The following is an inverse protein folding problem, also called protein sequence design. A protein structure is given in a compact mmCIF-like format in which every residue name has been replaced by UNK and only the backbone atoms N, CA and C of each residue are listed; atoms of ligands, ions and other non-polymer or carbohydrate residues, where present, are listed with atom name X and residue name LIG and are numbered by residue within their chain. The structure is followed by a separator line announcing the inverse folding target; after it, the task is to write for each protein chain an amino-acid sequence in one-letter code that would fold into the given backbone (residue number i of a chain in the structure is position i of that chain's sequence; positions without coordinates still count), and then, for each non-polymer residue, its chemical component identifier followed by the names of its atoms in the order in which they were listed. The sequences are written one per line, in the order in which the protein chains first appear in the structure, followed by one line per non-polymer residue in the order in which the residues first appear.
data_IF_273095409777
#
_entry.id   IF_273095409777
#
_cell.length_a   1.000
_cell.length_b   1.000
_cell.length_c   1.000
_cell.angle_alpha   90.00
_cell.angle_beta   90.00
_cell.angle_gamma   90.00
#
_symmetry.space_group_name_H-M   'P 1'
#
loop_
_entity.id
_entity.type
_entity.pdbx_description
1 polymer ?
#
# COMPACT_ATOMS: atom_id res chain seq x y z
N UNK A 1 -19.23 1.05 1.75
CA UNK A 1 -17.73 0.72 2.69
C UNK A 1 -18.09 1.64 3.96
N UNK A 2 -18.48 1.25 5.11
CA UNK A 2 -19.20 2.46 6.00
C UNK A 2 -18.22 2.20 7.56
N UNK A 3 -17.94 2.90 7.85
CA UNK A 3 -17.37 2.56 9.48
C UNK A 3 -15.91 3.02 9.78
N UNK A 4 -14.95 2.07 9.38
CA UNK A 4 -13.49 2.26 9.19
C UNK A 4 -12.92 2.19 7.96
N UNK A 5 -13.21 2.24 6.51
CA UNK A 5 -12.27 1.62 5.44
C UNK A 5 -12.98 3.17 4.55
N UNK A 6 -13.91 3.39 4.25
CA UNK A 6 -14.45 4.67 3.58
C UNK A 6 -15.57 5.28 3.64
N UNK A 7 -15.76 5.93 4.76
CA UNK A 7 -16.91 6.79 5.24
C UNK A 7 -17.65 7.78 4.33
N UNK A 8 -18.55 8.32 4.59
CA UNK A 8 -18.93 9.51 3.75
C UNK A 8 -18.02 10.71 3.84
N UNK A 9 -18.39 11.48 2.69
CA UNK A 9 -17.47 12.48 2.45
C UNK A 9 -16.43 12.45 1.24
N UNK A 10 -15.66 12.98 1.50
CA UNK A 10 -14.64 13.44 0.27
C UNK A 10 -13.60 12.08 0.20
N UNK A 11 -13.52 11.69 -0.15
CA UNK A 11 -12.32 10.71 -0.49
C UNK A 11 -11.41 11.00 -1.75
N UNK A 12 -9.96 10.81 -1.44
CA UNK A 12 -8.78 10.62 -2.50
C UNK A 12 -8.30 9.18 -2.68
N UNK A 13 -8.03 9.04 -4.12
CA UNK A 13 -7.42 7.57 -4.42
C UNK A 13 -6.13 8.12 -5.60
N UNK A 14 -5.03 7.83 -4.97
CA UNK A 14 -3.95 8.31 -4.99
C UNK A 14 -2.98 7.32 -5.75
N UNK A 15 -2.23 7.40 -6.68
CA UNK A 15 -1.29 6.58 -7.01
C UNK A 15 -0.71 6.83 -8.17
N UNK A 16 0.55 6.33 -8.48
CA UNK A 16 1.40 6.86 -9.19
C UNK A 16 0.55 6.43 -11.12
N UNK A 17 0.92 6.87 -12.20
CA UNK A 17 0.37 6.52 -13.08
C UNK A 17 0.33 5.21 -14.01
N UNK A 18 -0.71 4.40 -14.24
CA UNK A 18 -0.08 2.60 -14.18
C UNK A 18 -0.08 1.80 -13.57
N UNK A 19 -0.20 2.15 -12.26
CA UNK A 19 -0.20 1.32 -10.52
C UNK A 19 -1.65 0.71 -10.49
N UNK A 20 -2.26 0.50 -11.41
CA UNK A 20 -3.76 -0.16 -10.88
C UNK A 20 -4.64 0.43 -10.23
N UNK A 21 -4.45 1.83 -10.38
CA UNK A 21 -5.80 2.74 -9.31
C UNK A 21 -7.29 2.69 -10.06
N UNK A 22 -7.16 2.78 -11.40
CA UNK A 22 -8.70 2.48 -12.13
C UNK A 22 -8.93 1.31 -11.18
N UNK A 23 -8.57 0.46 -11.41
CA UNK A 23 -9.21 -1.08 -11.03
C UNK A 23 -9.31 -0.98 -9.63
N UNK A 24 -8.38 -0.41 -8.84
CA UNK A 24 -8.97 -0.18 -7.11
C UNK A 24 -10.21 0.37 -7.09
N UNK A 25 -10.53 1.51 -8.13
CA UNK A 25 -11.58 2.52 -7.80
C UNK A 25 -12.61 1.80 -8.65
N UNK A 26 -12.68 1.22 -9.71
CA UNK A 26 -13.91 0.38 -10.34
C UNK A 26 -14.11 -0.92 -9.17
N UNK A 27 -13.55 -1.55 -8.71
CA UNK A 27 -13.72 -2.40 -7.93
C UNK A 27 -14.37 -2.09 -6.58
N UNK A 28 -14.11 -0.88 -5.97
CA UNK A 28 -14.52 -0.03 -5.11
C UNK A 28 -16.28 -0.26 -5.78
N UNK A 29 -16.37 0.50 -6.82
CA UNK A 29 -17.48 1.08 -7.46
C UNK A 29 -18.63 -0.32 -7.55
N UNK A 30 -17.95 -1.57 -8.12
CA UNK A 30 -18.58 -2.66 -7.92
C UNK A 30 -18.72 -3.07 -6.66
N UNK A 31 -18.32 -3.08 -5.82
CA UNK A 31 -18.19 -3.97 -4.10
C UNK A 31 -19.71 -2.83 -4.02
N UNK A 32 -19.91 -2.11 -3.72
CA UNK A 32 -21.12 -0.33 -3.44
C UNK A 32 -22.44 -1.46 -3.70
N UNK A 33 -21.90 -1.64 -5.19
CA UNK A 33 -23.27 -1.72 -6.30
C UNK A 33 -24.05 -3.11 -5.82
N UNK A 34 -23.03 -4.25 -5.68
CA UNK A 34 -23.43 -5.51 -4.99
C UNK A 34 -23.52 -5.67 -3.53
N UNK A 35 -22.75 -4.99 -2.43
CA UNK A 35 -22.92 -5.75 -1.02
C UNK A 35 -21.77 -6.35 -0.83
N UNK A 36 -20.92 -6.65 -1.95
CA UNK A 36 -19.71 -7.26 -1.78
C UNK A 36 -18.88 -6.70 -0.63
N UNK A 37 -17.79 -7.45 -0.25
CA UNK A 37 -17.02 -6.78 0.95
C UNK A 37 -15.85 -6.88 0.02
N UNK A 38 -15.08 -5.59 0.08
CA UNK A 38 -13.68 -5.05 -0.13
C UNK A 38 -12.70 -5.25 0.60
N UNK A 39 -11.49 -6.11 -0.07
CA UNK A 39 -10.34 -5.63 0.84
C UNK A 39 -10.42 -6.31 2.79
N UNK A 40 -11.55 -7.02 2.28
CA UNK A 40 -11.98 -7.76 3.84
C UNK A 40 -13.15 -6.57 4.64
N UNK A 41 -12.81 -5.97 4.10
CA UNK A 41 -14.03 -4.61 4.72
C UNK A 41 -15.35 -4.57 4.50
N UNK A 42 -16.50 -4.82 5.15
CA UNK A 42 -17.92 -5.05 5.11
C UNK A 42 -18.38 -3.46 4.07
N UNK A 43 -18.70 -3.86 2.75
CA UNK A 43 -19.73 -3.00 2.17
C UNK A 43 -20.97 -2.94 2.32
N UNK A 44 -21.65 -1.77 2.68
CA UNK A 44 -23.18 -1.62 2.50
C UNK A 44 -23.78 -1.29 0.91
N UNK A 45 -24.70 -2.06 0.96
CA UNK A 45 -25.06 -1.90 -0.92
C UNK A 45 -25.78 -0.49 -1.02
N UNK A 46 -25.54 -0.24 -2.31
CA UNK A 46 -26.51 1.32 -2.47
C UNK A 46 -26.04 1.31 -4.22
N UNK A 47 -26.52 2.01 -4.59
CA UNK A 47 -25.99 2.58 -5.79
C UNK A 47 -24.74 3.32 -6.06
N UNK A 48 -23.79 2.95 -7.18
CA UNK A 48 -22.53 3.58 -7.68
C UNK A 48 -22.46 4.19 -8.80
N UNK A 49 -22.07 5.29 -8.92
CA UNK A 49 -22.17 6.41 -10.53
C UNK A 49 -20.39 6.17 -10.64
N UNK A 50 -19.61 5.26 -11.44
CA UNK A 50 -18.34 6.01 -12.33
C UNK A 50 -18.24 6.49 -13.51
N UNK A 51 -17.97 7.89 -13.05
CA UNK A 51 -17.31 8.66 -14.12
C UNK A 51 -15.75 8.26 -14.60
N UNK A 52 -15.53 7.91 -15.50
CA UNK A 52 -14.53 7.32 -16.21
C UNK A 52 -14.15 7.79 -16.82
N UNK A 53 -13.73 9.14 -16.98
CA UNK A 53 -13.26 10.23 -17.53
C UNK A 53 -11.82 9.91 -18.34
N UNK A 54 -11.01 9.38 -17.89
CA UNK A 54 -10.12 8.91 -19.29
C UNK A 54 -10.06 7.75 -20.04
N UNK A 55 -10.95 6.84 -19.92
CA UNK A 55 -11.23 5.63 -20.84
C UNK A 55 -12.24 5.91 -21.92
N UNK A 56 -12.34 5.09 -22.54
CA UNK A 56 -13.45 4.84 -23.81
C UNK A 56 -14.04 3.58 -23.49
N UNK A 57 -15.54 3.73 -23.83
CA UNK A 57 -16.16 2.96 -23.55
C UNK A 57 -15.80 1.40 -23.45
N UNK A 58 -14.86 1.28 -25.23
CA UNK A 58 -14.66 -0.38 -25.24
C UNK A 58 -14.01 -0.78 -24.06
N UNK A 59 -12.69 0.40 -23.58
CA UNK A 59 -11.16 0.03 -22.37
C UNK A 59 -12.41 -0.53 -21.13
N UNK A 60 -13.56 0.08 -20.58
CA UNK A 60 -14.48 0.20 -19.74
C UNK A 60 -14.93 -1.12 -19.58
N UNK A 61 -15.97 -1.21 -20.47
CA UNK A 61 -16.27 -2.77 -21.10
C UNK A 61 -15.22 -3.91 -20.93
N UNK A 62 -14.13 -3.83 -21.13
CA UNK A 62 -12.85 -4.77 -21.48
C UNK A 62 -12.60 -4.79 -19.88
N UNK A 63 -12.68 -4.12 -19.16
CA UNK A 63 -12.57 -3.81 -17.45
C UNK A 63 -13.05 -4.52 -16.91
N UNK A 64 -14.59 -4.31 -17.08
CA UNK A 64 -16.15 -5.31 -16.66
C UNK A 64 -15.83 -6.38 -16.14
N UNK A 65 -15.45 -7.09 -17.69
CA UNK A 65 -15.69 -8.55 -18.65
C UNK A 65 -14.68 -8.83 -17.43
N UNK A 66 -13.44 -8.30 -17.22
CA UNK A 66 -12.25 -8.85 -16.76
C UNK A 66 -12.57 -9.45 -15.45
N UNK A 67 -12.80 -8.02 -14.81
CA UNK A 67 -13.58 -8.46 -13.01
C UNK A 67 -15.18 -8.69 -12.22
N UNK A 68 -15.73 -9.28 -13.76
CA UNK A 68 -17.32 -9.68 -13.19
C UNK A 68 -17.21 -11.00 -13.85
N UNK A 69 -16.54 -11.06 -14.68
CA UNK A 69 -16.17 -13.01 -15.26
C UNK A 69 -17.56 -13.06 -16.17
N UNK A 70 -18.34 -14.34 -15.69
CA UNK A 70 -19.19 -14.33 -16.62
C UNK A 70 -20.93 -13.68 -16.01
N UNK A 71 -20.12 -13.04 -14.67
CA UNK A 71 -21.43 -12.21 -14.38
C UNK A 71 -21.56 -10.64 -14.91
N UNK A 72 -23.05 -10.74 -14.96
CA UNK A 72 -23.47 -9.75 -15.33
C UNK A 72 -23.63 -8.28 -14.82
N UNK A 73 -23.43 -7.02 -15.28
CA UNK A 73 -23.23 -5.70 -14.92
C UNK A 73 -24.43 -5.43 -13.58
N UNK A 74 -23.77 -5.10 -12.13
CA UNK A 74 -24.86 -4.75 -11.40
C UNK A 74 -25.77 -3.86 -11.97
N UNK A 75 -27.20 -3.63 -11.48
CA UNK A 75 -27.80 -2.97 -11.94
C UNK A 75 -27.61 -1.38 -10.71
N UNK A 76 -27.28 -1.75 -9.90
CA UNK A 76 -26.87 -0.50 -8.97
C UNK A 76 -25.18 0.24 -9.58
N UNK A 77 -24.92 -0.20 -10.35
CA UNK A 77 -23.42 0.29 -11.14
C UNK A 77 -23.77 1.47 -12.42
N UNK A 78 -23.37 1.98 -12.29
CA UNK A 78 -23.77 3.19 -13.16
C UNK A 78 -22.67 3.51 -13.64
N UNK A 79 -22.14 4.40 -15.01
CA UNK A 79 -20.86 4.96 -15.42
C UNK A 79 -21.04 5.68 -16.54
N UNK A 80 -20.70 6.89 -16.27
CA UNK A 80 -20.30 7.49 -17.23
C UNK A 80 -18.79 7.82 -18.11
N UNK A 81 -18.57 8.13 -19.49
CA UNK A 81 -16.71 8.03 -19.68
C UNK A 81 -17.04 9.75 -20.53
N UNK A 82 -17.92 10.19 -20.23
CA UNK A 82 -17.75 12.09 -20.30
C UNK A 82 -18.86 12.63 -19.35
N UNK A 83 -18.36 13.70 -18.72
CA UNK A 83 -18.78 14.64 -17.60
C UNK A 83 -18.08 16.46 -17.76
N UNK A 84 -19.29 17.05 -17.99
CA UNK A 84 -18.48 18.56 -18.02
C UNK A 84 -17.62 18.69 -16.90
N UNK A 85 -16.68 19.89 -16.61
CA UNK A 85 -16.05 20.50 -15.51
C UNK A 85 -16.34 20.79 -14.72
N UNK A 86 -16.09 21.31 -13.41
CA UNK A 86 -16.66 22.02 -12.09
C UNK A 86 -17.25 22.99 -12.66
N UNK A 87 -16.56 24.01 -13.57
CA UNK A 87 -17.29 25.32 -14.00
C UNK A 87 -18.14 25.56 -15.43
N UNK A 88 -18.61 24.49 -16.08
CA UNK A 88 -19.39 24.49 -17.37
C UNK A 88 -20.48 23.10 -16.44
N UNK A 89 -21.12 22.80 -15.29
CA UNK A 89 -22.15 22.54 -14.94
C UNK A 89 -22.21 21.33 -14.49
N UNK A 90 -20.66 20.49 -14.05
CA UNK A 90 -20.49 19.44 -13.40
C UNK A 90 -21.29 19.35 -12.12
N UNK A 91 -21.79 19.83 -11.19
CA UNK A 91 -22.84 19.82 -9.77
C UNK A 91 -24.09 19.82 -10.43
N UNK A 92 -24.47 20.95 -11.35
CA UNK A 92 -25.81 20.59 -11.77
C UNK A 92 -26.03 19.30 -12.34
N UNK A 93 -25.30 18.63 -13.06
CA UNK A 93 -25.33 17.08 -13.65
C UNK A 93 -25.47 16.00 -12.77
N UNK A 94 -24.36 16.18 -11.47
CA UNK A 94 -24.63 15.40 -10.35
C UNK A 94 -25.80 15.87 -9.65
N UNK A 95 -26.00 16.94 -9.29
CA UNK A 95 -27.67 17.03 -8.76
C UNK A 95 -28.87 16.32 -9.35
N UNK A 96 -28.75 16.79 -10.75
CA UNK A 96 -29.64 15.91 -11.27
C UNK A 96 -29.50 14.51 -11.19
N UNK A 97 -28.42 13.55 -11.41
CA UNK A 97 -27.98 12.11 -11.37
C UNK A 97 -29.31 11.92 -10.04
N UNK A 98 -28.60 12.81 -8.62
CA UNK A 98 -28.99 12.37 -7.23
C UNK A 98 -30.26 11.95 -7.32
N UNK A 99 -31.14 13.17 -8.25
CA UNK A 99 -32.72 13.54 -7.77
C UNK A 99 -33.30 12.01 -8.84
N UNK A 100 -32.45 11.46 -9.60
CA UNK A 100 -32.90 10.32 -10.13
C UNK A 100 -32.41 9.01 -9.95
N UNK A 101 -31.46 9.15 -8.91
CA UNK A 101 -30.55 7.91 -8.01
C UNK A 101 -30.82 8.06 -6.88
N UNK A 102 -31.54 8.39 -6.03
CA UNK A 102 -31.73 8.92 -4.50
C UNK A 102 -30.84 7.07 -3.68
N UNK A 103 -30.58 6.27 -4.33
CA UNK A 103 -30.22 5.49 -3.31
C UNK A 103 -28.55 5.77 -3.48
N UNK A 104 -27.93 6.30 -4.07
CA UNK A 104 -26.75 6.21 -4.39
C UNK A 104 -25.85 6.94 -3.46
N UNK A 105 -24.62 6.12 -2.55
CA UNK A 105 -24.13 6.23 -1.71
C UNK A 105 -22.47 6.58 -2.57
N UNK A 106 -21.81 6.26 -3.70
CA UNK A 106 -20.71 6.40 -4.06
C UNK A 106 -21.13 6.73 -5.17
N UNK A 107 -20.11 8.38 -5.43
CA UNK A 107 -19.61 8.94 -7.08
C UNK A 107 -18.53 8.76 -6.88
N UNK A 108 -17.04 8.07 -7.96
CA UNK A 108 -16.32 8.16 -8.26
C UNK A 108 -15.94 8.69 -9.68
N UNK A 109 -15.00 9.56 -9.15
CA UNK A 109 -14.64 10.58 -10.43
C UNK A 109 -13.03 10.31 -10.71
N UNK A 110 -12.66 9.26 -12.22
CA UNK A 110 -11.73 9.02 -12.82
C UNK A 110 -11.13 9.94 -13.97
N UNK A 111 -10.51 11.14 -13.39
CA UNK A 111 -9.45 11.63 -12.55
C UNK A 111 -10.27 12.77 -12.31
N UNK A 112 -9.51 13.74 -11.35
CA UNK A 112 -10.10 14.97 -10.63
C UNK A 112 -9.38 15.62 -11.75
N UNK A 113 -7.82 15.81 -12.70
CA UNK A 113 -7.82 16.44 -13.65
C UNK A 113 -8.52 16.77 -14.69
N UNK A 114 -9.42 15.99 -14.96
CA UNK A 114 -10.58 16.34 -16.32
C UNK A 114 -11.71 16.83 -15.45
N UNK A 115 -12.04 17.30 -14.66
CA UNK A 115 -13.33 18.52 -14.21
C UNK A 115 -12.62 19.40 -13.46
N UNK A 116 -11.39 19.46 -13.71
CA UNK A 116 -10.67 21.38 -12.58
C UNK A 116 -10.84 22.39 -13.85
N UNK A 117 -10.93 23.60 -13.72
CA UNK A 117 -10.93 24.37 -13.88
C UNK A 117 -9.76 25.72 -14.00
N UNK A 118 -8.53 24.75 -13.27
CA UNK A 118 -7.63 25.27 -12.92
C UNK A 118 -7.26 26.43 -12.11
N UNK A 119 -6.52 27.40 -11.47
CA UNK A 119 -6.40 28.43 -11.12
C UNK A 119 -6.50 29.42 -12.17
N UNK A 120 -7.61 30.51 -11.92
CA UNK A 120 -7.27 32.02 -12.85
C UNK A 120 -6.00 32.50 -12.43
N UNK A 121 -5.77 33.61 -13.05
CA UNK A 121 -4.56 34.51 -13.45
C UNK A 121 -4.29 35.03 -11.84
N UNK A 122 -5.00 35.26 -10.89
CA UNK A 122 -5.21 36.07 -9.60
C UNK A 122 -5.13 35.18 -8.72
N UNK A 123 -5.54 34.04 -9.13
CA UNK A 123 -6.08 32.88 -7.96
C UNK A 123 -4.53 32.14 -7.92
N UNK A 124 -3.81 31.57 -6.30
CA UNK A 124 -2.65 31.04 -6.12
C UNK A 124 -3.34 29.62 -6.34
N UNK A 125 -2.39 28.65 -6.71
CA UNK A 125 -2.67 26.90 -6.90
C UNK A 125 -3.11 26.74 -6.01
N UNK A 126 -2.94 27.02 -4.82
CA UNK A 126 -3.61 26.48 -3.24
C UNK A 126 -4.88 26.50 -3.33
N UNK A 127 -5.37 27.76 -3.11
CA UNK A 127 -6.69 28.48 -3.19
C UNK A 127 -7.35 27.65 -4.23
N UNK A 128 -7.26 28.12 -5.47
CA UNK A 128 -7.89 26.71 -6.54
C UNK A 128 -7.98 25.93 -5.90
N UNK A 129 -6.88 24.93 -5.88
CA UNK A 129 -7.01 23.06 -5.34
C UNK A 129 -7.78 22.91 -4.38
N UNK A 130 -7.96 24.27 -3.05
CA UNK A 130 -9.17 23.79 -2.19
C UNK A 130 -10.32 24.42 -2.35
N UNK A 131 -10.29 25.35 -3.36
CA UNK A 131 -11.73 25.67 -3.63
C UNK A 131 -12.47 24.66 -4.49
N UNK A 132 -11.71 24.31 -5.58
CA UNK A 132 -12.41 23.54 -6.43
C UNK A 132 -12.58 21.54 -5.79
N UNK A 133 -11.98 21.17 -4.98
CA UNK A 133 -12.11 19.77 -3.89
C UNK A 133 -13.04 20.25 -3.30
N UNK A 134 -13.21 21.41 -2.56
CA UNK A 134 -14.10 21.82 -1.43
C UNK A 134 -15.53 21.87 -2.47
N UNK A 135 -15.45 22.12 -3.08
CA UNK A 135 -17.00 21.87 -3.93
C UNK A 135 -17.88 20.58 -4.15
N UNK A 136 -16.66 19.65 -4.30
CA UNK A 136 -17.08 18.11 -4.43
C UNK A 136 -17.48 17.81 -2.51
N UNK A 137 -16.45 17.86 -1.90
CA UNK A 137 -16.43 17.69 -0.49
C UNK A 137 -18.09 18.35 -0.28
N UNK A 138 -18.33 19.32 -0.40
CA UNK A 138 -19.74 20.41 0.34
C UNK A 138 -21.04 19.57 -0.36
N UNK A 139 -20.86 19.07 -2.22
CA UNK A 139 -21.50 17.93 -2.96
C UNK A 139 -22.05 17.00 -1.92
N UNK A 140 -20.61 16.26 -1.64
CA UNK A 140 -20.72 14.85 -0.58
C UNK A 140 -21.49 15.01 0.26
N UNK A 141 -21.52 15.73 1.20
CA UNK A 141 -22.00 16.09 2.54
C UNK A 141 -23.03 16.91 2.17
N UNK A 142 -23.75 17.42 1.22
CA UNK A 142 -24.99 17.72 1.32
C UNK A 142 -25.82 16.57 1.01
N UNK A 143 -25.60 15.56 0.31
CA UNK A 143 -26.01 14.09 0.49
C UNK A 143 -25.99 13.04 0.92
N UNK A 144 -24.76 13.38 1.94
CA UNK A 144 -24.25 11.92 3.06
C UNK A 144 -23.64 10.98 2.10
N UNK A 145 -22.81 11.01 0.80
CA UNK A 145 -22.37 9.88 0.25
C UNK A 145 -20.94 10.20 -0.10
N UNK A 146 -20.67 9.33 -0.16
CA UNK A 146 -19.05 9.17 -0.38
C UNK A 146 -19.03 10.04 -1.92
N UNK A 147 -17.84 10.67 -2.04
CA UNK A 147 -17.29 11.66 -3.80
C UNK A 147 -15.95 11.00 -3.76
N UNK A 148 -15.55 9.99 -4.32
CA UNK A 148 -14.00 9.46 -4.53
C UNK A 148 -13.38 9.88 -5.16
N UNK A 149 -12.11 10.67 -5.34
CA UNK A 149 -11.40 11.24 -6.12
C UNK A 149 -10.47 10.31 -6.89
N UNK A 150 -9.75 10.45 -7.96
CA UNK A 150 -8.67 9.61 -8.17
C UNK A 150 -7.79 10.54 -8.66
N UNK A 151 -6.62 10.83 -8.00
CA UNK A 151 -5.65 11.81 -8.28
C UNK A 151 -3.99 11.20 -8.77
N UNK A 152 -3.31 11.64 -8.75
CA UNK A 152 -1.95 11.06 -9.05
C UNK A 152 -0.91 11.81 -8.21
N UNK A 153 -0.09 10.73 -7.96
CA UNK A 153 1.19 11.12 -7.15
C UNK A 153 2.57 11.93 -8.14
N UNK A 154 3.01 12.88 -7.31
CA UNK A 154 4.26 13.46 -7.74
C UNK A 154 5.51 12.19 -8.22
N UNK A 155 6.23 12.39 -9.13
CA UNK A 155 7.60 11.32 -9.11
C UNK A 155 8.64 11.96 -8.48
N UNK A 156 8.72 12.57 -7.30
CA UNK A 156 9.56 12.80 -6.25
C UNK A 156 9.80 11.98 -5.70
N UNK A 157 10.93 11.75 -5.24
CA UNK A 157 11.26 10.49 -4.06
C UNK A 157 11.16 11.31 -2.80
N UNK A 158 10.50 10.88 -1.71
CA UNK A 158 10.06 11.50 -0.27
C UNK A 158 9.89 10.18 0.17
N UNK A 159 10.19 10.49 1.84
CA UNK A 159 10.30 9.72 2.95
C UNK A 159 8.72 9.26 3.28
N UNK A 160 8.06 10.30 3.43
CA UNK A 160 6.82 10.42 3.11
C UNK A 160 5.53 10.30 2.31
N UNK A 161 5.00 9.20 1.75
CA UNK A 161 4.05 8.66 0.59
C UNK A 161 3.59 9.91 0.59
N UNK A 162 2.70 10.42 1.68
CA UNK A 162 1.28 11.58 1.26
C UNK A 162 2.50 12.99 0.94
N UNK A 163 3.22 13.30 0.88
CA UNK A 163 4.15 14.33 0.80
C UNK A 163 4.48 13.86 -1.56
N UNK A 164 4.50 13.02 -1.69
CA UNK A 164 3.91 13.27 -3.07
C UNK A 164 3.02 13.22 -3.70
N UNK A 165 1.85 13.63 -2.98
CA UNK A 165 0.46 13.74 -3.79
C UNK A 165 0.94 15.21 -4.85
N UNK A 166 -0.04 14.31 -6.23
CA UNK A 166 0.29 16.04 -6.61
C UNK A 166 -0.57 17.12 -6.54
N UNK A 167 -0.24 18.42 -6.78
CA UNK A 167 -1.18 19.49 -6.88
C UNK A 167 -0.36 20.27 -5.30
N UNK A 168 -1.41 21.31 -4.68
CA UNK A 168 -0.82 21.39 -3.14
C UNK A 168 -1.23 20.85 -1.56
N UNK A 169 -0.66 21.16 -1.03
CA UNK A 169 -1.47 20.76 0.61
C UNK A 169 -2.86 21.35 0.82
N UNK A 170 -3.50 22.13 -0.33
CA UNK A 170 -5.13 22.53 -0.44
C UNK A 170 -6.25 21.32 -0.54
N UNK A 171 -5.47 20.30 -1.61
CA UNK A 171 -6.13 19.01 -1.56
C UNK A 171 -6.51 18.14 -0.98
N UNK A 172 -5.58 17.58 0.16
CA UNK A 172 -4.91 17.19 1.59
C UNK A 172 -6.25 17.40 2.27
N UNK A 173 -5.97 18.54 2.89
CA UNK A 173 -6.51 19.23 3.72
C UNK A 173 -8.07 19.54 3.61
N UNK A 174 -8.65 19.19 2.58
CA UNK A 174 -10.02 19.16 2.36
C UNK A 174 -10.74 18.12 1.96
N UNK A 175 -10.06 16.73 1.93
CA UNK A 175 -10.18 15.39 1.79
C UNK A 175 -10.63 14.75 3.13
N UNK A 176 -11.03 14.08 3.60
CA UNK A 176 -11.87 13.14 5.13
C UNK A 176 -11.20 12.31 5.30
N UNK A 177 -10.90 11.31 3.74
CA UNK A 177 -10.46 9.84 3.60
C UNK A 177 -9.16 9.77 2.24
N UNK A 178 -7.61 9.47 2.63
CA UNK A 178 -6.78 9.66 2.01
C UNK A 178 -6.37 7.90 1.55
N UNK A 179 -6.31 7.65 0.32
CA UNK A 179 -6.03 6.23 -0.01
C UNK A 179 -4.29 6.17 -1.07
N UNK A 180 -3.47 5.67 -1.00
CA UNK A 180 -2.20 5.67 -1.21
C UNK A 180 -1.68 4.59 -1.60
N UNK A 181 -1.95 4.02 -3.09
CA UNK A 181 -1.66 3.16 -3.68
C UNK A 181 0.28 3.43 -4.42
N UNK A 182 1.12 2.94 -3.43
CA UNK A 182 2.26 2.35 -3.02
C UNK A 182 3.01 1.29 -4.19
N UNK A 183 3.33 0.79 -4.94
CA UNK A 183 4.27 0.31 -5.45
C UNK A 183 5.82 0.41 -5.83
N UNK A 184 6.52 -0.31 -5.22
CA UNK A 184 7.86 -0.61 -5.46
C UNK A 184 8.59 -0.31 -6.76
N UNK A 185 7.74 -0.88 -7.87
CA UNK A 185 8.13 -1.04 -9.05
C UNK A 185 6.96 -1.39 -9.74
N UNK A 186 7.00 -0.59 -11.14
CA UNK A 186 5.86 -1.24 -12.08
C UNK A 186 5.37 -2.96 -12.12
N UNK A 187 6.15 -2.78 -12.46
CA UNK A 187 6.18 -4.74 -12.46
C UNK A 187 5.64 -5.33 -11.53
N UNK A 188 5.82 -4.81 -10.17
CA UNK A 188 5.44 -5.51 -8.90
C UNK A 188 4.11 -6.00 -9.18
N UNK A 189 3.21 -6.96 -8.46
CA UNK A 189 1.90 -7.35 -8.82
C UNK A 189 1.47 -6.87 -7.41
N UNK A 190 2.38 -6.39 -6.25
CA UNK A 190 2.54 -6.31 -4.92
C UNK A 190 2.39 -4.54 -5.02
N UNK A 191 1.99 -4.23 -4.17
CA UNK A 191 1.11 -2.51 -3.13
C UNK A 191 1.31 -2.52 -2.02
N UNK A 192 1.75 -1.65 -1.22
CA UNK A 192 0.92 -1.03 -0.12
C UNK A 192 -0.08 -0.27 -0.79
N UNK A 193 -1.03 -0.22 0.55
CA UNK A 193 -2.05 0.97 0.33
C UNK A 193 -2.51 1.69 1.76
N UNK A 194 -1.83 2.56 1.86
CA UNK A 194 -1.53 3.64 2.75
C UNK A 194 -3.11 3.96 3.47
N UNK A 195 -3.75 3.98 4.12
CA UNK A 195 -5.16 4.93 4.65
C UNK A 195 -4.63 5.44 5.76
N UNK A 196 -5.50 7.17 5.71
CA UNK A 196 -5.72 7.93 6.57
C UNK A 196 -6.76 8.87 6.46
N UNK A 197 -7.00 9.55 7.05
CA UNK A 197 -8.40 10.31 7.12
C UNK A 197 -8.48 10.90 8.64
N UNK A 198 -9.78 11.73 8.43
CA UNK A 198 -10.16 12.27 9.66
C UNK A 198 -10.87 11.48 10.91
N UNK A 199 -11.51 10.64 10.47
CA UNK A 199 -12.92 9.79 11.09
C UNK A 199 -11.92 8.10 10.83
N UNK A 200 -10.77 7.68 10.26
CA UNK A 200 -10.07 6.70 10.15
C UNK A 200 -8.61 6.78 10.09
N UNK A 201 -8.32 5.84 11.30
CA UNK A 201 -7.00 5.82 11.75
C UNK A 201 -5.78 5.47 10.28
N UNK A 202 -4.42 5.75 11.05
CA UNK A 202 -3.61 5.34 9.98
C UNK A 202 -3.20 3.95 9.86
N UNK A 203 -3.30 3.17 8.42
CA UNK A 203 -3.30 1.43 7.98
C UNK A 203 -2.69 1.37 7.58
N UNK A 204 -2.06 0.62 6.86
CA UNK A 204 -1.61 -0.04 6.11
C UNK A 204 -1.60 -1.76 5.49
N UNK A 205 -2.46 -1.57 4.08
CA UNK A 205 -2.74 -2.69 3.60
C UNK A 205 -1.80 -3.39 3.05
N UNK A 206 -0.95 -4.79 2.75
CA UNK A 206 -0.20 -5.40 1.96
C UNK A 206 -0.84 -5.70 1.07
N UNK A 207 -0.87 -5.16 -0.74
CA UNK A 207 -2.04 -5.91 -1.61
C UNK A 207 -1.41 -7.01 -2.81
N UNK A 208 -2.24 -8.03 -3.25
CA UNK A 208 -1.59 -8.55 -4.20
C UNK A 208 -2.61 -7.85 -5.53
N UNK A 209 -2.14 -8.15 -6.71
CA UNK A 209 -2.84 -8.14 -7.56
C UNK A 209 -2.84 -8.87 -8.52
N UNK A 210 -3.72 -9.61 -8.72
CA UNK A 210 -4.44 -10.72 -9.69
C UNK A 210 -4.71 -10.12 -10.97
N UNK A 211 -3.72 -10.64 -11.91
CA UNK A 211 -3.57 -9.83 -13.55
C UNK A 211 -4.54 -10.90 -14.36
N UNK A 212 -4.82 -11.77 -14.17
CA UNK A 212 -6.28 -13.04 -14.57
C UNK A 212 -7.67 -12.48 -14.44
N UNK A 213 -7.80 -11.89 -12.69
CA UNK A 213 -9.27 -11.05 -12.64
C UNK A 213 -9.15 -9.22 -12.97
N UNK A 214 -7.75 -8.46 -12.92
CA UNK A 214 -7.46 -7.35 -12.34
C UNK A 214 -8.25 -7.03 -11.13
N UNK A 215 -8.21 -7.65 -9.93
CA UNK A 215 -8.70 -7.37 -9.10
C UNK A 215 -7.21 -7.48 -8.39
N UNK A 216 -7.17 -6.36 -6.45
CA UNK A 216 -6.63 -6.39 -5.51
C UNK A 216 -7.20 -6.99 -4.59
N UNK A 217 -6.47 -7.92 -3.91
CA UNK A 217 -6.92 -8.28 -3.05
C UNK A 217 -6.13 -8.63 -1.74
N UNK A 218 -6.03 -8.34 -0.46
CA UNK A 218 -5.60 -8.16 0.80
C UNK A 218 -5.51 -9.07 1.28
N UNK A 219 -3.71 -9.06 1.53
CA UNK A 219 -3.02 -9.67 2.47
C UNK A 219 -2.85 -9.48 3.81
N UNK A 220 -3.26 -8.67 4.94
CA UNK A 220 -3.59 -8.09 5.38
C UNK A 220 -2.45 -6.64 5.80
N UNK A 221 -2.41 -6.70 7.12
CA UNK A 221 -1.18 -5.50 8.11
C UNK A 221 -0.35 -5.83 6.84
N UNK A 222 0.13 -4.31 6.46
CA UNK A 222 1.67 -4.71 5.59
C UNK A 222 2.90 -4.66 6.36
N UNK A 223 2.98 -4.53 7.71
CA UNK A 223 3.74 -4.62 8.88
C UNK A 223 4.12 -5.90 9.46
N UNK A 224 2.80 -6.73 9.45
CA UNK A 224 2.59 -8.32 9.90
C UNK A 224 3.60 -9.08 8.51
N UNK A 225 3.02 -8.25 7.09
CA UNK A 225 3.15 -9.14 5.83
C UNK A 225 5.20 -8.97 5.58
N UNK A 226 5.19 -7.66 6.05
CA UNK A 226 6.75 -7.63 5.65
C UNK A 226 7.45 -7.96 6.70
N UNK A 227 7.27 -8.44 8.06
CA UNK A 227 7.96 -8.64 8.99
C UNK A 227 7.90 -10.84 8.75
N UNK A 228 7.00 -11.03 8.23
CA UNK A 228 7.00 -12.65 7.78
C UNK A 228 7.67 -13.32 6.36
N UNK A 229 7.39 -12.06 5.57
CA UNK A 229 8.88 -12.37 4.47
C UNK A 229 10.33 -12.11 4.75
N UNK A 230 10.77 -10.90 5.60
CA UNK A 230 11.98 -10.59 6.53
C UNK A 230 12.17 -12.12 7.16
N UNK A 231 11.62 -12.88 8.09
CA UNK A 231 11.98 -13.88 8.93
C UNK A 231 11.78 -15.53 7.83
N UNK A 232 11.16 -15.33 6.60
CA UNK A 232 11.23 -15.68 5.43
C UNK A 232 12.43 -15.51 5.03
N UNK A 233 12.94 -14.44 4.27
CA UNK A 233 14.37 -14.56 4.33
C UNK A 233 15.30 -14.97 5.07
N UNK A 234 15.44 -14.47 6.43
CA UNK A 234 16.20 -15.05 7.30
C UNK A 234 16.41 -16.18 7.43
N UNK A 235 15.14 -17.11 7.66
CA UNK A 235 15.30 -18.35 7.68
C UNK A 235 15.56 -19.31 6.75
N UNK A 236 15.88 -18.80 5.35
CA UNK A 236 16.17 -19.15 4.18
C UNK A 236 17.65 -19.32 3.70
N UNK A 237 18.39 -17.59 4.54
CA UNK A 237 19.39 -17.37 4.14
C UNK A 237 20.68 -18.72 4.76
N UNK A 238 21.54 -19.00 3.75
CA UNK A 238 22.70 -19.83 3.89
C UNK A 238 23.64 -19.80 4.90
N UNK A 239 24.03 -18.50 5.08
CA UNK A 239 24.49 -18.05 6.39
C UNK A 239 23.80 -18.24 7.87
N UNK A 240 22.69 -18.05 7.71
CA UNK A 240 21.98 -18.02 8.90
C UNK A 240 22.04 -19.67 9.35
N UNK A 241 21.45 -20.48 8.23
CA UNK A 241 21.53 -22.06 8.76
C UNK A 241 22.82 -22.69 9.09
N UNK A 242 23.64 -22.01 8.26
CA UNK A 242 25.48 -22.58 9.13
C UNK A 242 25.66 -22.21 10.84
N UNK A 243 25.29 -20.67 10.47
CA UNK A 243 25.38 -19.82 12.03
C UNK A 243 24.83 -20.64 13.35
N UNK A 244 23.01 -21.29 12.76
CA UNK A 244 22.40 -21.83 13.80
C UNK A 244 23.25 -23.15 14.14
N UNK A 245 23.56 -24.06 13.15
CA UNK A 245 24.62 -25.28 13.66
C UNK A 245 26.46 -24.61 14.63
N UNK A 246 26.56 -23.87 14.20
CA UNK A 246 27.64 -23.51 14.66
C UNK A 246 27.05 -23.04 16.03
N UNK A 247 26.04 -22.12 16.06
CA UNK A 247 26.36 -22.11 18.00
C UNK A 247 25.10 -23.21 18.30
N UNK A 248 24.83 -24.10 18.23
CA UNK A 248 24.24 -25.61 18.93
C UNK A 248 25.08 -26.21 19.15
N UNK A 249 26.60 -25.91 18.52
CA UNK A 249 28.04 -26.64 18.92
C UNK A 249 28.68 -25.80 19.80
N UNK A 250 28.69 -24.70 19.65
CA UNK A 250 29.45 -23.59 20.36
C UNK A 250 28.79 -22.04 21.05
N UNK A 251 28.03 -22.19 21.77
CA UNK A 251 27.08 -21.45 21.94
C UNK A 251 27.42 -19.82 22.60
N UNK A 252 29.17 -19.61 22.50
CA UNK A 252 29.80 -18.32 22.61
C UNK A 252 30.73 -18.28 21.85
N UNK A 253 30.70 -17.73 20.39
CA UNK A 253 31.55 -18.01 19.26
C UNK A 253 31.73 -16.38 19.05
N UNK A 254 32.75 -16.40 18.86
CA UNK A 254 34.04 -15.01 18.50
C UNK A 254 34.99 -15.66 17.17
N UNK A 255 35.08 -14.39 16.37
CA UNK A 255 36.40 -14.96 15.37
C UNK A 255 36.08 -13.40 14.72
N UNK A 256 37.14 -13.50 13.52
CA UNK A 256 36.70 -13.09 12.20
C UNK A 256 35.84 -13.37 11.07
N UNK A 257 35.47 -12.85 10.52
CA UNK A 257 34.60 -12.93 9.16
C UNK A 257 35.37 -14.04 8.37
N UNK A 258 36.75 -14.67 8.10
CA UNK A 258 37.21 -15.51 7.55
C UNK A 258 37.34 -16.74 8.70
N UNK A 259 37.49 -16.60 9.98
CA UNK A 259 37.53 -17.45 10.83
C UNK A 259 36.04 -18.37 10.93
N UNK A 260 35.12 -17.32 10.82
CA UNK A 260 33.55 -18.08 11.05
C UNK A 260 33.81 -18.80 9.18
N UNK A 261 34.06 -18.13 7.89
CA UNK A 261 33.37 -19.17 7.06
C UNK A 261 34.51 -20.50 7.52
N UNK A 262 35.78 -20.43 7.86
CA UNK A 262 36.35 -21.70 8.53
C UNK A 262 35.58 -22.53 9.23
N UNK A 263 35.27 -22.26 10.37
CA UNK A 263 34.42 -22.42 11.40
C UNK A 263 32.76 -23.32 10.88
N UNK A 264 32.20 -23.03 9.95
CA UNK A 264 31.45 -23.52 9.09
C UNK A 264 31.90 -24.56 8.72
N UNK A 265 33.11 -24.51 7.21
CA UNK A 265 33.51 -25.42 7.07
C UNK A 265 34.18 -27.12 8.46
N UNK A 266 34.60 -26.39 9.12
CA UNK A 266 35.42 -27.39 10.13
C UNK A 266 34.48 -28.05 10.97
N UNK A 267 33.86 -27.06 11.39
CA UNK A 267 32.69 -27.46 12.53
C UNK A 267 31.20 -27.67 12.27
N UNK A 268 30.94 -27.62 10.96
CA UNK A 268 29.34 -27.66 10.75
C UNK A 268 29.28 -28.55 9.29
N UNK A 269 30.36 -28.65 8.59
CA UNK A 269 30.85 -29.42 7.28
C UNK A 269 29.69 -28.40 6.35
N UNK A 270 29.72 -27.50 5.84
CA UNK A 270 29.20 -26.48 5.18
C UNK A 270 30.22 -25.29 4.98
N UNK A 271 30.40 -25.85 3.23
CA UNK A 271 30.69 -24.82 2.67
C UNK A 271 30.06 -23.18 1.97
N UNK A 272 29.93 -22.11 1.91
CA UNK A 272 29.15 -21.50 1.67
C UNK A 272 30.36 -20.53 0.28
N UNK A 273 29.90 -20.37 -0.56
CA UNK A 273 30.71 -19.46 -1.79
C UNK A 273 30.29 -17.61 -1.20
N UNK A 274 30.98 -17.41 -0.59
CA UNK A 274 30.64 -16.22 0.40
C UNK A 274 31.97 -15.20 0.57
N UNK A 275 32.29 -13.76 0.12
CA UNK A 275 33.57 -13.64 0.71
C UNK A 275 33.60 -12.94 1.98
N UNK A 276 34.23 -12.83 2.83
CA UNK A 276 34.68 -12.32 4.32
C UNK A 276 34.02 -11.19 4.37
N UNK A 277 34.05 -9.82 3.31
CA UNK A 277 33.93 -8.47 3.38
C UNK A 277 32.25 -8.64 3.49
N UNK A 278 31.86 -9.46 2.73
CA UNK A 278 29.94 -9.50 2.67
C UNK A 278 29.63 -10.23 3.75
N UNK A 279 29.94 -11.10 4.52
CA UNK A 279 29.48 -11.50 5.65
C UNK A 279 28.67 -10.38 6.80
N UNK A 280 29.99 -9.40 7.21
CA UNK A 280 29.21 -8.42 8.30
C UNK A 280 28.22 -7.52 7.52
N UNK A 281 27.58 -7.69 6.09
CA UNK A 281 26.73 -6.45 6.21
C UNK A 281 25.49 -7.42 6.18
N UNK A 282 25.35 -8.82 5.69
CA UNK A 282 24.41 -9.61 5.74
C UNK A 282 23.91 -9.69 7.37
N UNK A 283 25.15 -9.91 8.28
CA UNK A 283 24.98 -10.38 9.68
C UNK A 283 24.25 -9.21 10.62
N UNK A 284 24.72 -7.96 10.01
CA UNK A 284 24.17 -6.93 10.69
C UNK A 284 22.71 -6.56 10.10
N UNK A 285 22.44 -6.67 8.82
CA UNK A 285 20.77 -6.90 8.53
C UNK A 285 19.88 -7.54 9.24
N UNK A 286 20.17 -8.60 9.64
CA UNK A 286 19.72 -9.66 10.71
C UNK A 286 19.85 -9.47 12.07
N UNK A 287 20.76 -8.66 12.37
CA UNK A 287 20.55 -8.88 14.22
C UNK A 287 19.64 -8.84 15.03
N UNK A 288 18.62 -7.73 14.50
CA UNK A 288 17.13 -7.73 15.28
C UNK A 288 16.43 -9.25 15.16
N UNK A 289 16.43 -9.79 14.16
CA UNK A 289 15.75 -11.45 13.60
C UNK A 289 17.04 -12.25 14.32
N UNK A 290 17.86 -12.20 14.51
CA UNK A 290 18.94 -13.15 15.27
C UNK A 290 18.29 -13.39 16.83
N UNK A 291 18.43 -11.90 17.35
CA UNK A 291 18.32 -12.04 18.55
C UNK A 291 16.28 -12.71 18.88
N UNK A 292 15.54 -12.28 18.12
CA UNK A 292 13.99 -12.55 17.95
C UNK A 292 13.32 -14.20 18.21
N UNK A 293 14.07 -14.67 16.83
CA UNK A 293 13.89 -15.52 16.34
C UNK A 293 14.58 -17.53 17.07
N UNK A 294 16.07 -16.45 16.80
CA UNK A 294 17.09 -18.09 17.24
C UNK A 294 17.25 -17.49 19.06
N UNK A 295 17.20 -16.48 19.24
CA UNK A 295 17.72 -15.67 20.27
C UNK A 295 19.25 -15.76 20.50
N UNK A 296 19.91 -15.64 19.39
CA UNK A 296 21.26 -15.22 19.05
C UNK A 296 21.78 -14.04 19.36
N UNK A 297 22.31 -13.29 19.83
CA UNK A 297 23.03 -11.95 20.39
C UNK A 297 24.23 -12.03 19.82
N UNK A 298 24.41 -11.17 18.62
CA UNK A 298 25.36 -10.68 18.03
C UNK A 298 25.76 -9.18 18.10
N UNK A 299 27.10 -9.35 18.35
CA UNK A 299 27.76 -8.38 18.01
C UNK A 299 28.87 -7.82 17.16
N UNK A 300 28.68 -7.13 16.55
CA UNK A 300 29.02 -6.44 15.70
C UNK A 300 30.09 -6.13 16.07
N UNK A 301 31.90 -6.18 14.87
CA UNK A 301 33.03 -5.49 15.47
C UNK A 301 32.97 -4.51 15.44
N UNK A 302 33.71 -3.73 15.92
CA UNK A 302 33.99 -1.92 16.55
C UNK A 302 34.85 -1.78 15.02
N UNK A 303 34.39 -0.44 14.63
CA UNK A 303 35.42 0.13 14.17
C UNK A 303 36.87 0.73 14.60
N UNK A 304 36.77 0.36 16.00
CA UNK A 304 38.41 0.88 16.57
C UNK A 304 38.66 -0.32 17.61
N UNK A 305 38.49 -1.68 16.87
CA UNK A 305 38.93 -2.60 17.43
C UNK A 305 40.19 -2.70 18.21
N UNK A 306 40.32 -3.32 19.25
CA UNK A 306 42.22 -3.07 19.69
C UNK A 306 42.80 -3.99 18.88
N UNK A 307 43.85 -3.93 18.35
CA UNK A 307 44.95 -4.67 18.02
C UNK A 307 44.37 -4.44 16.07
N UNK A 308 43.26 -4.00 15.30
CA UNK A 308 42.98 -4.03 14.04
C UNK A 308 42.12 -5.37 13.52
N UNK A 309 42.05 -6.17 14.30
CA UNK A 309 41.17 -7.02 14.13
C UNK A 309 39.61 -6.85 14.03
N UNK A 310 38.69 -7.41 13.29
CA UNK A 310 37.45 -6.87 13.44
C UNK A 310 36.61 -8.12 13.51
N UNK A 311 36.48 -8.44 14.75
CA UNK A 311 35.80 -9.35 15.40
C UNK A 311 34.40 -9.72 15.86
N UNK A 312 33.72 -10.63 15.49
CA UNK A 312 32.49 -10.60 15.18
C UNK A 312 31.63 -12.04 16.44
N UNK A 313 31.26 -11.46 17.23
CA UNK A 313 30.80 -12.73 18.98
C UNK A 313 29.23 -12.61 18.23
N UNK A 314 28.80 -13.91 18.97
CA UNK A 314 27.53 -14.71 18.66
C UNK A 314 27.26 -15.31 20.28
N UNK A 315 26.47 -14.88 21.04
CA UNK A 315 26.14 -15.75 21.99
C UNK A 315 24.46 -15.92 21.92
N UNK A 316 24.32 -17.71 22.84
CA UNK A 316 23.11 -17.97 22.46
C UNK A 316 22.36 -17.50 24.03
N UNK A 317 21.64 -16.81 23.86
CA UNK A 317 20.71 -15.95 24.88
C UNK A 317 19.93 -17.56 25.86
N UNK A 318 19.01 -16.54 26.84
CA UNK A 318 17.85 -17.38 27.20
C UNK A 318 16.65 -16.80 26.28
N UNK A 319 16.05 -18.27 25.90
CA UNK A 319 14.79 -18.01 25.02
C UNK A 319 13.79 -17.49 25.82
N UNK A 320 13.50 -16.07 25.50
CA UNK A 320 12.15 -15.66 26.48
C UNK A 320 10.69 -16.32 25.57
N UNK A 321 10.07 -16.89 26.36
CA UNK A 321 8.52 -17.69 25.73
C UNK A 321 7.99 -16.60 25.24
N UNK A 322 8.03 -15.92 24.08
CA UNK A 322 7.03 -15.39 23.48
C UNK A 322 6.51 -15.93 22.82
N UNK A 323 5.38 -16.09 22.19
CA UNK A 323 4.85 -17.38 21.18
C UNK A 323 5.04 -17.00 19.79
N UNK A 324 5.92 -17.20 19.06
CA UNK A 324 6.21 -16.84 18.08
C UNK A 324 5.80 -17.98 16.46
N UNK A 325 4.64 -18.71 17.01
CA UNK A 325 3.81 -19.41 16.24
C UNK A 325 2.95 -18.73 15.43
N UNK A 326 3.11 -17.40 15.67
CA UNK A 326 1.95 -16.28 14.86
C UNK A 326 3.13 -16.17 13.58
N UNK A 327 4.21 -16.21 13.28
CA UNK A 327 5.03 -15.56 12.37
C UNK A 327 4.98 -17.33 11.68
N UNK A 328 4.90 -18.51 11.90
CA UNK A 328 5.21 -19.58 11.04
C UNK A 328 4.39 -19.74 9.80
#
# INVERSE_FOLDING_TARGET
MYGKFLPQGLALVVAQPKSGKSWLTLAICLSVATGIDFLGYRTNKGESLYLALEDSRHRLKNRLEKILGENEIPENFNFAIKAPSLANGLIDMLEKYMQEHPNTKLIAIDTLQKIRTGASRQEGAYAADYREVGILKSFADKYNITVLLVHHLRKQKDADVFNKISGTNGIMGVADTIFILDKDCRESNEAKLHITGRDVEFDELYLSFNKSTCQWTSEGNAEIQTKKREVKEYNNDPIIKALRKLIEIDADWRGTAQELLNAFIEKCNISLDEKPESIGRKLRKYTDLMQEVDSIIYTPPSANGSNGRRVHKFHLGVKFAEDYSLWA
#
